data_IF_439353621049
#
_entry.id   IF_439353621049
#
_cell.length_a   1.000
_cell.length_b   1.000
_cell.length_c   1.000
_cell.angle_alpha   90.00
_cell.angle_beta   90.00
_cell.angle_gamma   90.00
#
_symmetry.space_group_name_H-M   'P 1'
#
loop_
_entity.id
_entity.type
_entity.pdbx_description
1 polymer ?
#
# COMPACT_ATOMS: atom_id res chain seq x y z
N UNK A 1 -31.86 -13.12 10.77
CA UNK A 1 -30.53 -13.19 10.38
C UNK A 1 -30.03 -13.85 9.62
N UNK A 2 -29.46 -14.07 8.19
CA UNK A 2 -29.56 -14.76 7.32
C UNK A 2 -28.58 -15.81 7.65
N UNK A 3 -28.19 -17.21 7.84
CA UNK A 3 -27.19 -18.34 8.20
C UNK A 3 -25.75 -18.01 7.52
N UNK A 4 -25.93 -17.28 6.07
CA UNK A 4 -24.33 -16.56 5.55
C UNK A 4 -23.85 -15.55 6.65
N UNK A 5 -24.16 -15.09 7.48
CA UNK A 5 -23.80 -13.67 8.38
C UNK A 5 -23.19 -14.52 9.62
N UNK A 6 -23.68 -14.97 10.26
CA UNK A 6 -23.54 -16.37 11.66
C UNK A 6 -22.15 -16.50 10.84
N UNK A 7 -22.03 -17.41 10.04
CA UNK A 7 -21.10 -18.04 9.36
C UNK A 7 -19.55 -17.55 9.25
N UNK A 8 -19.65 -16.16 8.59
CA UNK A 8 -18.59 -15.40 8.07
C UNK A 8 -18.11 -14.70 9.62
N UNK A 9 -19.27 -14.26 10.46
CA UNK A 9 -18.76 -13.99 11.66
C UNK A 9 -17.74 -14.73 12.56
N UNK A 10 -17.83 -16.52 12.37
CA UNK A 10 -17.29 -17.30 13.46
C UNK A 10 -16.18 -18.17 12.93
N UNK A 11 -16.71 -18.04 11.31
CA UNK A 11 -15.39 -19.36 10.66
C UNK A 11 -15.52 -18.64 8.63
N UNK A 12 -14.79 -17.68 8.63
CA UNK A 12 -14.94 -17.05 7.44
C UNK A 12 -14.16 -17.85 6.28
N UNK A 13 -13.29 -18.88 6.54
CA UNK A 13 -12.38 -19.88 6.10
C UNK A 13 -13.14 -20.57 5.32
N UNK A 14 -14.50 -21.26 5.55
CA UNK A 14 -15.15 -21.84 4.62
C UNK A 14 -16.03 -21.47 3.19
N UNK A 15 -16.07 -20.39 3.66
CA UNK A 15 -16.99 -19.53 2.44
C UNK A 15 -15.84 -19.17 0.88
N UNK A 16 -16.48 -19.86 0.26
CA UNK A 16 -16.31 -19.85 -1.59
C UNK A 16 -15.84 -18.14 -2.12
N UNK A 17 -16.68 -17.26 -1.43
CA UNK A 17 -16.43 -15.85 -1.51
C UNK A 17 -15.07 -15.11 -1.24
N UNK A 18 -14.42 -15.86 0.08
CA UNK A 18 -13.42 -15.44 0.48
C UNK A 18 -11.92 -16.00 -0.20
N UNK A 19 -12.00 -17.13 -0.78
CA UNK A 19 -11.14 -17.89 -1.97
C UNK A 19 -11.21 -17.15 -2.77
N UNK A 20 -12.04 -16.67 -3.73
CA UNK A 20 -12.08 -15.52 -5.09
C UNK A 20 -11.42 -14.43 -4.53
N UNK A 21 -11.84 -13.84 -3.85
CA UNK A 21 -11.25 -12.81 -3.30
C UNK A 21 -9.72 -12.68 -3.31
N UNK A 22 -9.47 -14.08 -2.18
CA UNK A 22 -8.21 -13.95 -1.81
C UNK A 22 -7.35 -14.19 -3.01
N UNK A 23 -7.39 -14.79 -4.26
CA UNK A 23 -6.94 -15.15 -5.36
C UNK A 23 -7.12 -14.00 -6.48
N UNK A 24 -8.33 -12.79 -6.70
CA UNK A 24 -8.37 -11.98 -7.21
C UNK A 24 -7.15 -10.58 -6.49
N UNK A 25 -7.04 -10.90 -5.20
CA UNK A 25 -6.30 -9.55 -4.47
C UNK A 25 -4.73 -10.63 -4.45
N UNK A 26 -4.12 -12.05 -4.83
CA UNK A 26 -2.89 -12.27 -5.02
C UNK A 26 -2.38 -11.71 -6.12
N UNK A 27 -3.47 -11.64 -7.60
CA UNK A 27 -2.99 -11.61 -8.57
C UNK A 27 -3.06 -10.32 -9.03
N UNK A 28 -3.78 -9.34 -8.59
CA UNK A 28 -3.94 -7.64 -8.40
C UNK A 28 -2.70 -7.59 -7.40
N UNK A 29 -2.45 -7.53 -6.50
CA UNK A 29 -0.90 -7.67 -5.87
C UNK A 29 0.30 -7.92 -6.80
N UNK A 30 0.39 -9.26 -7.25
CA UNK A 30 1.67 -9.28 -8.31
C UNK A 30 1.55 -8.87 -9.30
N UNK A 31 0.78 -8.49 -10.33
CA UNK A 31 0.47 -7.35 -11.12
C UNK A 31 1.27 -6.02 -11.28
N UNK A 32 0.81 -5.29 -9.93
CA UNK A 32 0.59 -4.00 -9.84
C UNK A 32 1.87 -3.78 -8.72
N UNK A 33 2.43 -4.96 -8.04
CA UNK A 33 3.45 -5.07 -7.05
C UNK A 33 4.58 -4.40 -7.16
N UNK A 34 5.86 -4.79 -8.55
CA UNK A 34 7.10 -3.66 -8.82
C UNK A 34 5.80 -2.20 -8.96
N UNK A 35 5.62 -1.71 -9.33
CA UNK A 35 4.46 -0.51 -9.34
C UNK A 35 4.63 0.23 -8.12
N UNK A 36 3.99 -0.47 -6.73
CA UNK A 36 4.16 -0.14 -5.58
C UNK A 36 5.41 -0.09 -4.80
N UNK A 37 6.53 -1.29 -5.08
CA UNK A 37 7.65 -1.22 -4.83
C UNK A 37 7.95 0.51 -5.03
N UNK A 38 8.01 0.70 -6.58
CA UNK A 38 8.36 1.73 -7.05
C UNK A 38 7.90 2.96 -6.50
N UNK A 39 6.55 3.30 -5.91
CA UNK A 39 5.81 4.38 -5.64
C UNK A 39 6.04 4.78 -3.90
N UNK A 40 6.11 3.52 -3.61
CA UNK A 40 6.64 3.19 -2.02
C UNK A 40 8.21 3.40 -1.55
N UNK A 41 9.16 3.69 -2.41
CA UNK A 41 10.45 4.01 -2.78
C UNK A 41 10.54 5.23 -2.89
N UNK A 42 10.21 5.59 -3.72
CA UNK A 42 10.41 6.94 -4.88
C UNK A 42 9.35 8.38 -3.42
N UNK A 43 8.30 7.47 -3.18
CA UNK A 43 7.72 8.45 -2.23
C UNK A 43 8.27 9.18 -0.87
N UNK A 44 8.62 7.72 -0.11
CA UNK A 44 9.95 7.70 1.18
C UNK A 44 11.06 8.79 1.25
N UNK A 45 11.61 8.98 0.26
CA UNK A 45 12.11 9.71 -0.58
C UNK A 45 12.30 10.95 -0.39
N UNK A 46 10.92 10.90 -1.56
CA UNK A 46 10.37 12.26 -1.87
C UNK A 46 9.54 13.15 -0.30
N UNK A 47 9.71 12.69 0.35
CA UNK A 47 9.08 13.25 2.05
C UNK A 47 10.29 14.14 2.27
N UNK A 48 11.72 13.76 2.13
CA UNK A 48 12.75 15.09 2.08
C UNK A 48 12.53 16.05 0.80
N UNK A 49 11.89 16.21 -0.02
CA UNK A 49 12.64 17.09 -1.41
C UNK A 49 13.25 18.17 -1.05
N UNK A 50 12.35 18.33 0.09
CA UNK A 50 12.74 20.43 0.24
C UNK A 50 14.19 20.29 0.20
N UNK A 51 14.67 19.00 1.41
CA UNK A 51 16.20 19.40 1.71
C UNK A 51 17.04 19.11 0.75
N UNK A 52 16.58 18.13 -0.28
CA UNK A 52 17.07 17.47 -1.32
C UNK A 52 17.58 18.39 -2.25
N UNK A 53 16.55 19.24 -2.34
CA UNK A 53 16.51 20.47 -3.25
C UNK A 53 17.86 21.65 -3.04
N UNK A 54 18.27 21.90 -1.93
CA UNK A 54 18.96 22.55 -1.27
C UNK A 54 20.40 21.95 -1.27
N UNK A 55 20.82 20.90 -1.13
CA UNK A 55 21.98 19.73 -1.22
C UNK A 55 22.90 20.31 -2.08
N UNK A 56 22.39 20.44 -3.16
CA UNK A 56 23.34 20.43 -4.62
C UNK A 56 22.70 20.48 -6.26
N UNK A 57 22.89 21.39 -7.03
CA UNK A 57 22.53 21.27 -8.41
C UNK A 57 22.15 19.91 -8.66
N UNK A 58 23.10 18.98 -8.49
CA UNK A 58 22.72 17.68 -9.05
C UNK A 58 21.58 17.14 -8.39
N UNK A 59 21.61 17.36 -6.83
CA UNK A 59 20.70 16.38 -6.03
C UNK A 59 19.01 16.93 -7.05
N UNK A 60 19.24 18.94 -7.04
CA UNK A 60 17.71 19.16 -7.59
C UNK A 60 17.63 18.37 -8.91
N UNK A 61 18.11 18.62 -9.88
CA UNK A 61 18.11 17.30 -11.55
C UNK A 61 17.49 15.99 -10.92
N UNK A 62 18.30 15.52 -9.78
CA UNK A 62 17.90 14.26 -9.43
C UNK A 62 16.36 14.05 -8.83
N UNK A 63 16.21 14.71 -8.11
CA UNK A 63 14.95 15.39 -6.85
C UNK A 63 13.53 15.05 -7.99
N UNK A 64 14.31 16.29 -8.89
CA UNK A 64 12.90 16.85 -10.13
C UNK A 64 12.59 15.41 -10.60
N UNK A 65 13.52 14.51 -10.97
CA UNK A 65 13.41 13.44 -12.29
C UNK A 65 12.53 12.90 -11.08
N UNK A 66 12.96 12.19 -10.26
CA UNK A 66 12.60 10.91 -9.23
C UNK A 66 11.14 11.92 -8.66
N UNK A 67 10.58 13.07 -9.06
CA UNK A 67 9.06 14.18 -8.52
C UNK A 67 8.41 13.52 -9.99
N UNK A 68 8.84 13.38 -11.05
CA UNK A 68 8.34 12.95 -12.59
C UNK A 68 8.23 11.52 -12.38
N UNK A 69 9.21 10.69 -11.90
CA UNK A 69 9.06 9.29 -11.73
C UNK A 69 7.69 9.32 -10.85
N UNK A 70 7.70 9.75 -9.62
CA UNK A 70 6.44 9.58 -8.77
C UNK A 70 5.05 10.21 -9.21
N UNK A 71 5.07 11.39 -9.70
CA UNK A 71 3.70 11.72 -10.10
C UNK A 71 3.50 11.31 -11.60
N UNK A 72 3.82 11.55 -12.14
CA UNK A 72 3.76 11.37 -13.24
C UNK A 72 4.21 9.97 -14.29
N UNK A 73 4.92 8.90 -13.48
CA UNK A 73 5.45 7.77 -14.40
C UNK A 73 6.09 8.21 -15.36
N UNK A 74 7.24 9.40 -15.71
CA UNK A 74 7.98 9.92 -16.51
C UNK A 74 7.03 10.12 -17.80
N UNK A 75 5.52 10.33 -17.73
CA UNK A 75 4.55 10.18 -18.91
C UNK A 75 4.04 11.41 -19.05
N UNK A 76 4.32 12.25 -18.33
CA UNK A 76 3.41 13.53 -18.61
C UNK A 76 2.39 13.25 -18.10
N UNK A 77 0.98 13.93 -18.02
CA UNK A 77 -0.21 13.68 -18.36
C UNK A 77 -1.03 12.56 -18.01
N UNK A 78 -0.52 11.73 -19.11
CA UNK A 78 -0.85 10.08 -19.50
C UNK A 78 -0.49 9.22 -18.25
N UNK A 79 0.71 9.34 -17.46
CA UNK A 79 1.38 8.43 -16.52
C UNK A 79 0.87 9.20 -15.10
N UNK A 80 0.32 10.92 -14.81
CA UNK A 80 -0.15 11.13 -14.04
C UNK A 80 -1.52 10.13 -13.65
N UNK A 81 -2.79 10.14 -14.97
CA UNK A 81 -3.93 9.45 -14.81
C UNK A 81 -4.01 7.95 -14.52
N UNK A 82 -2.53 7.54 -15.02
CA UNK A 82 -2.44 5.92 -14.21
C UNK A 82 -2.17 6.03 -13.16
N UNK A 83 -1.33 6.84 -12.81
CA UNK A 83 -0.73 7.01 -11.48
C UNK A 83 -2.31 7.03 -10.79
N UNK A 84 -2.89 7.72 -10.59
CA UNK A 84 -4.14 8.25 -9.79
C UNK A 84 -5.16 7.08 -9.79
N UNK A 85 -5.27 6.18 -10.97
CA UNK A 85 -5.45 4.79 -11.12
C UNK A 85 -5.49 3.81 -10.24
N UNK A 86 -4.45 4.03 -10.62
CA UNK A 86 -3.55 2.64 -9.60
C UNK A 86 -3.45 2.68 -7.89
N UNK A 87 -4.22 4.25 -7.94
CA UNK A 87 -3.92 4.85 -6.70
C UNK A 87 -5.66 3.83 -5.73
N UNK A 88 -6.50 4.17 -7.19
CA UNK A 88 -7.62 3.39 -6.30
C UNK A 88 -7.82 1.82 -6.34
N UNK A 89 -6.62 1.22 -7.47
CA UNK A 89 -6.46 -0.27 -7.35
C UNK A 89 -5.84 -0.74 -5.70
N UNK A 90 -4.50 0.45 -5.45
CA UNK A 90 -4.59 0.32 -3.93
C UNK A 90 -5.14 0.15 -2.97
N UNK A 91 -5.94 1.41 -3.02
CA UNK A 91 -7.46 1.04 -2.10
C UNK A 91 -8.52 -0.12 -2.33
N UNK A 92 -9.00 -0.80 -3.44
CA UNK A 92 -8.88 -1.84 -3.54
C UNK A 92 -8.35 -3.20 -2.54
N UNK A 93 -7.35 -3.40 -3.34
CA UNK A 93 -6.48 -4.01 -2.09
C UNK A 93 -6.16 -4.08 -1.11
N UNK A 94 -6.33 -2.71 -0.37
CA UNK A 94 -6.35 -2.55 0.96
C UNK A 94 -7.66 -3.37 1.95
N UNK A 95 -8.54 -2.83 0.96
CA UNK A 95 -10.07 -3.16 1.34
C UNK A 95 -10.37 -4.56 1.52
N UNK A 96 -10.15 -5.23 0.09
CA UNK A 96 -9.72 -6.70 -0.20
C UNK A 96 -9.05 -7.58 1.12
N UNK A 97 -8.37 -6.95 1.18
CA UNK A 97 -6.88 -7.36 2.41
C UNK A 97 -7.53 -7.36 3.76
N UNK A 98 -8.06 -6.52 4.28
CA UNK A 98 -9.11 -6.48 5.09
C UNK A 98 -9.67 -7.93 5.91
N UNK A 99 -11.01 -7.47 4.20
CA UNK A 99 -11.64 -8.69 4.48
C UNK A 99 -11.18 -9.73 4.42
N UNK A 100 -10.01 -10.42 3.70
CA UNK A 100 -9.19 -11.83 3.74
C UNK A 100 -8.86 -11.90 5.37
N UNK A 101 -8.16 -10.86 5.86
CA UNK A 101 -7.60 -10.70 7.28
C UNK A 101 -8.11 -11.02 8.15
N UNK A 102 -9.63 -11.11 8.12
CA UNK A 102 -10.73 -11.39 8.96
C UNK A 102 -10.75 -12.96 9.75
N UNK A 103 -10.18 -13.38 10.45
CA UNK A 103 -9.65 -14.74 11.34
C UNK A 103 -11.11 -15.11 11.53
N UNK A 104 -12.16 -14.32 12.44
CA UNK A 104 -13.11 -14.97 12.94
C UNK A 104 -12.99 -13.95 14.51
N UNK A 105 -14.16 -14.06 14.85
CA UNK A 105 -14.51 -13.29 15.94
C UNK A 105 -13.38 -13.61 17.40
N UNK A 106 -13.14 -15.38 17.31
CA UNK A 106 -12.84 -16.13 18.51
C UNK A 106 -11.11 -15.97 18.64
N UNK A 107 -10.66 -15.52 17.25
CA UNK A 107 -9.29 -15.42 17.02
C UNK A 107 -8.61 -14.39 16.50
N UNK A 108 -9.23 -13.31 16.04
CA UNK A 108 -9.17 -11.97 15.41
C UNK A 108 -7.63 -11.65 16.85
N UNK A 109 -7.77 -11.46 18.19
CA UNK A 109 -6.83 -10.63 18.97
C UNK A 109 -5.80 -11.41 18.82
N UNK A 110 -5.38 -13.08 18.45
CA UNK A 110 -4.10 -13.95 18.05
C UNK A 110 -3.99 -13.63 17.01
N UNK A 111 -4.33 -12.62 16.20
CA UNK A 111 -3.74 -12.46 14.62
C UNK A 111 -2.81 -11.04 14.83
N UNK A 112 -3.16 -10.49 15.84
CA UNK A 112 -2.48 -9.30 15.74
C UNK A 112 -0.87 -9.18 15.92
N UNK A 113 -0.52 -10.37 16.40
CA UNK A 113 0.99 -10.28 16.66
C UNK A 113 1.65 -11.71 16.36
N UNK A 114 2.45 -11.83 16.42
CA UNK A 114 3.64 -12.80 15.73
C UNK A 114 4.16 -13.94 16.41
N UNK A 115 3.44 -15.18 16.24
CA UNK A 115 4.15 -16.14 17.24
C UNK A 115 5.05 -16.46 17.05
N UNK A 116 6.48 -16.90 18.18
CA UNK A 116 7.43 -17.15 18.15
C UNK A 116 7.50 -18.75 17.37
N UNK A 117 8.37 -19.33 16.76
CA UNK A 117 8.98 -20.83 16.40
C UNK A 117 7.62 -21.53 16.03
N UNK A 118 7.47 -20.56 14.71
CA UNK A 118 6.52 -20.91 13.37
C UNK A 118 7.44 -21.16 12.45
N UNK A 119 7.28 -22.20 11.73
CA UNK A 119 8.40 -22.39 10.38
C UNK A 119 8.16 -21.03 9.24
N UNK A 120 9.08 -20.61 8.63
CA UNK A 120 9.24 -19.89 7.70
C UNK A 120 8.13 -19.11 6.62
N UNK A 121 6.93 -20.37 6.23
CA UNK A 121 5.80 -19.93 5.49
C UNK A 121 4.25 -19.49 6.43
N UNK A 122 4.90 -20.22 7.22
CA UNK A 122 3.57 -19.17 8.72
C UNK A 122 4.19 -17.89 8.98
N UNK A 123 5.31 -17.40 9.55
CA UNK A 123 6.11 -16.74 9.37
C UNK A 123 5.76 -15.73 8.52
N UNK A 124 6.37 -15.31 7.35
CA UNK A 124 5.64 -14.67 6.14
C UNK A 124 4.24 -14.54 6.07
N UNK A 125 3.18 -15.27 6.02
CA UNK A 125 1.63 -15.29 6.49
C UNK A 125 1.53 -14.23 7.60
N UNK A 126 1.95 -14.34 8.85
CA UNK A 126 2.07 -14.17 9.71
C UNK A 126 2.27 -12.01 9.66
N UNK A 127 3.48 -12.04 9.21
CA UNK A 127 4.31 -10.44 8.59
C UNK A 127 3.11 -10.18 7.86
N UNK A 128 3.11 -10.96 6.52
CA UNK A 128 1.86 -10.00 5.38
C UNK A 128 0.69 -9.73 5.66
N UNK A 129 0.47 -10.20 6.83
CA UNK A 129 -1.26 -9.70 7.44
C UNK A 129 -1.23 -8.67 8.57
N UNK A 130 -0.01 -8.86 9.38
CA UNK A 130 0.45 -7.63 10.33
C UNK A 130 0.47 -6.52 9.97
N UNK A 131 1.56 -6.60 8.74
CA UNK A 131 2.01 -5.34 8.16
C UNK A 131 0.43 -4.67 7.79
N UNK A 132 0.03 -5.42 6.88
CA UNK A 132 -1.09 -4.78 6.53
C UNK A 132 -2.04 -4.56 7.17
N UNK A 133 -2.63 -5.20 8.28
CA UNK A 133 -3.74 -4.22 9.51
C UNK A 133 -3.09 -3.29 10.11
N UNK A 134 -1.92 -3.24 10.32
CA UNK A 134 -1.36 -2.41 11.07
C UNK A 134 -1.23 -0.38 10.40
N UNK A 135 -1.20 -1.23 9.01
CA UNK A 135 -0.54 -0.07 8.54
C UNK A 135 -1.84 0.43 6.83
N UNK A 136 -2.59 -0.05 7.40
CA UNK A 136 -3.88 -0.12 6.63
C UNK A 136 -4.59 1.63 6.02
N UNK A 137 -4.55 2.21 7.68
CA UNK A 137 -5.26 3.19 7.42
C UNK A 137 -4.62 4.34 6.75
N UNK A 138 -3.09 4.05 6.90
CA UNK A 138 -1.37 5.12 6.29
C UNK A 138 -1.67 4.73 5.05
N UNK A 139 -2.02 3.58 4.17
CA UNK A 139 -2.10 3.13 2.92
C UNK A 139 -3.29 3.64 2.04
N UNK A 140 -4.14 3.60 3.01
CA UNK A 140 -5.41 4.24 1.93
C UNK A 140 -5.43 5.78 2.09
N UNK A 141 -4.93 6.19 3.19
CA UNK A 141 -4.69 7.99 3.01
C UNK A 141 -3.92 7.77 1.75
N UNK A 142 -2.67 7.47 1.75
CA UNK A 142 -1.72 7.21 0.71
C UNK A 142 -2.26 7.13 -0.56
N UNK A 143 -3.07 6.24 -0.83
CA UNK A 143 -3.80 5.53 -2.47
C UNK A 143 -4.84 6.82 -2.80
N UNK A 144 -5.40 7.18 -1.41
CA UNK A 144 -6.56 8.25 -1.57
C UNK A 144 -5.97 9.74 -2.46
N UNK A 145 -4.83 10.06 -1.53
CA UNK A 145 -4.41 10.95 -1.93
C UNK A 145 -3.59 11.15 -3.48
N UNK A 146 -3.26 10.07 -3.81
CA UNK A 146 -2.59 9.76 -4.83
C UNK A 146 -3.84 9.54 -5.87
N UNK A 147 -4.72 9.10 -5.88
CA UNK A 147 -6.09 9.05 -6.68
C UNK A 147 -6.70 10.48 -6.88
N UNK A 148 -6.51 11.32 -5.59
CA UNK A 148 -6.84 12.72 -5.97
C UNK A 148 -5.76 13.58 -6.79
N UNK A 149 -5.07 13.49 -6.42
CA UNK A 149 -3.63 14.63 -7.49
C UNK A 149 -3.88 13.91 -8.62
N UNK A 150 -4.19 12.66 -9.14
CA UNK A 150 -4.49 11.98 -10.48
C UNK A 150 -5.83 12.15 -11.16
N UNK A 151 -7.04 12.23 -10.17
CA UNK A 151 -8.31 12.97 -10.89
C UNK A 151 -9.27 13.86 -10.07
N UNK A 152 -8.23 15.38 -9.76
CA UNK A 152 -8.97 16.30 -9.11
C UNK A 152 -10.41 16.54 -9.46
N UNK A 153 -10.55 16.88 -10.07
CA UNK A 153 -11.63 17.26 -10.98
C UNK A 153 -13.30 16.26 -10.10
N UNK A 154 -12.67 14.95 -10.08
CA UNK A 154 -13.22 13.97 -9.56
C UNK A 154 -14.00 13.79 -8.41
N UNK A 155 -12.66 13.80 -7.11
CA UNK A 155 -13.16 14.93 -5.99
C UNK A 155 -14.11 15.78 -5.78
N UNK A 156 -13.69 17.11 -6.43
CA UNK A 156 -13.99 18.26 -6.11
C UNK A 156 -15.52 18.15 -6.49
N UNK A 157 -15.57 17.30 -7.44
CA UNK A 157 -17.43 17.06 -8.09
C UNK A 157 -18.29 16.03 -7.03
N UNK A 158 -17.20 15.42 -5.83
CA UNK A 158 -17.86 14.88 -4.82
C UNK A 158 -18.25 15.59 -3.40
N UNK A 159 -17.12 16.73 -3.84
CA UNK A 159 -17.49 18.12 -2.68
C UNK A 159 -18.51 18.98 -2.35
N UNK A 160 -18.05 19.25 -3.60
CA UNK A 160 -19.53 19.91 -5.02
C UNK A 160 -21.02 19.37 -4.52
N UNK A 161 -21.26 17.78 -4.84
CA UNK A 161 -22.32 17.33 -4.35
C UNK A 161 -22.82 17.27 -2.74
N UNK A 162 -21.79 17.29 -1.74
CA UNK A 162 -22.19 16.47 -0.33
C UNK A 162 -21.88 17.95 0.61
N UNK A 163 -21.44 19.26 -0.09
CA UNK A 163 -21.15 20.33 0.38
C UNK A 163 -21.17 21.57 -0.42
N UNK A 164 -22.22 21.69 -1.13
CA UNK A 164 -22.71 22.42 -2.42
C UNK A 164 -22.04 24.11 -1.62
N UNK A 165 -21.62 25.16 -2.19
CA UNK A 165 -21.57 26.43 -2.51
C UNK A 165 -22.44 27.23 -1.79
N UNK A 166 -22.81 27.88 -0.95
CA UNK A 166 -23.65 28.27 -0.14
C UNK A 166 -23.45 29.56 -0.48
N UNK A 167 -22.09 30.36 -0.04
CA UNK A 167 -21.47 31.57 0.32
C UNK A 167 -20.00 31.28 -0.35
N UNK A 168 -19.69 32.11 -0.99
CA UNK A 168 -18.11 31.80 -1.57
C UNK A 168 -16.92 32.32 -0.43
N UNK A 169 -17.61 32.93 0.29
CA UNK A 169 -16.12 33.35 1.59
C UNK A 169 -16.30 32.21 2.77
N UNK A 170 -17.29 30.99 2.62
CA UNK A 170 -17.58 30.07 3.87
C UNK A 170 -16.29 28.98 3.34
N UNK A 171 -15.75 29.07 4.49
CA UNK A 171 -15.08 27.68 4.74
C UNK A 171 -16.04 26.33 4.71
N UNK A 172 -15.46 25.79 3.79
CA UNK A 172 -16.09 24.12 3.23
C UNK A 172 -15.48 23.13 4.13
N UNK A 173 -16.39 21.94 4.53
CA UNK A 173 -15.41 21.34 5.72
C UNK A 173 -14.99 20.02 4.46
N UNK A 174 -15.71 20.21 3.25
CA UNK A 174 -14.93 19.20 1.56
C UNK A 174 -13.36 19.85 1.48
N UNK A 175 -13.20 20.82 1.52
CA UNK A 175 -11.73 21.87 0.90
C UNK A 175 -11.39 21.58 2.34
N UNK A 176 -11.63 21.36 3.34
CA UNK A 176 -10.84 21.07 4.51
C UNK A 176 -9.82 19.57 4.36
N UNK A 177 -11.00 18.72 4.05
CA UNK A 177 -10.78 17.20 4.07
C UNK A 177 -9.65 17.17 3.28
N UNK A 178 -9.92 17.17 2.08
CA UNK A 178 -9.15 17.81 0.86
C UNK A 178 -7.63 18.43 0.68
N UNK A 179 -8.02 19.32 1.42
CA UNK A 179 -6.64 19.65 1.70
C UNK A 179 -5.75 18.66 2.88
N UNK A 180 -6.28 18.26 3.60
CA UNK A 180 -5.97 17.34 5.16
C UNK A 180 -5.85 16.13 4.24
N UNK A 181 -6.45 15.93 3.48
CA UNK A 181 -5.82 14.00 2.56
C UNK A 181 -4.52 14.36 1.77
N UNK A 182 -4.56 16.12 1.28
CA UNK A 182 -3.28 16.35 0.33
C UNK A 182 -2.18 16.97 1.10
N UNK A 183 -2.08 17.28 2.37
CA UNK A 183 -0.91 17.74 3.64
C UNK A 183 -0.28 16.28 4.46
N UNK A 184 -1.39 15.24 4.66
CA UNK A 184 -0.90 14.22 5.30
C UNK A 184 -0.28 13.03 4.01
N UNK A 185 -0.48 13.69 2.73
CA UNK A 185 0.31 12.43 1.76
C UNK A 185 1.89 13.11 1.94
N UNK A 186 1.70 14.46 2.21
CA UNK A 186 3.10 14.65 2.41
C UNK A 186 4.28 14.93 3.58
N UNK A 187 3.72 13.94 4.50
CA UNK A 187 3.98 14.20 6.14
C UNK A 187 4.22 15.45 6.70
N UNK A 188 3.19 16.27 6.29
CA UNK A 188 3.28 17.73 7.02
C UNK A 188 1.95 17.12 7.84
N UNK A 189 1.98 17.93 9.23
CA UNK A 189 1.16 17.84 9.86
C UNK A 189 1.02 18.93 11.39
N UNK A 190 1.58 19.81 10.95
CA UNK A 190 1.38 21.51 11.25
C UNK A 190 1.01 21.51 12.66
N UNK A 191 1.45 20.85 13.63
CA UNK A 191 1.13 20.93 15.16
C UNK A 191 0.21 19.98 14.89
N UNK A 192 -0.52 19.32 14.44
CA UNK A 192 -1.59 18.44 14.77
C UNK A 192 -1.34 16.90 15.95
N UNK A 193 -2.17 17.19 17.41
CA UNK A 193 -1.90 15.98 17.67
C UNK A 193 -0.24 15.66 18.35
N UNK A 194 0.75 16.29 17.84
CA UNK A 194 2.20 16.42 18.41
C UNK A 194 2.69 17.89 18.15
N UNK A 195 2.81 18.52 18.99
CA UNK A 195 3.43 19.94 19.37
C UNK A 195 4.73 20.71 18.15
N UNK A 196 4.76 20.50 17.38
CA UNK A 196 5.82 20.76 16.72
C UNK A 196 5.85 21.61 15.21
N UNK A 197 6.46 22.51 15.51
CA UNK A 197 6.51 24.11 14.73
C UNK A 197 7.75 24.68 13.70
N UNK A 198 8.33 24.44 13.01
CA UNK A 198 9.45 24.39 12.17
C UNK A 198 10.25 23.12 11.94
N UNK A 199 11.74 23.76 11.61
CA UNK A 199 12.75 22.75 11.31
C UNK A 199 13.24 22.53 12.35
N UNK A 200 13.32 21.43 12.71
CA UNK A 200 13.79 20.85 14.17
C UNK A 200 13.80 19.15 14.11
N UNK A 201 14.35 18.55 14.98
CA UNK A 201 14.90 17.05 15.34
C UNK A 201 13.12 16.30 15.25
N UNK A 202 11.71 17.49 15.48
CA UNK A 202 10.43 17.04 15.48
C UNK A 202 9.96 16.77 14.24
N UNK A 203 10.09 17.42 13.16
CA UNK A 203 9.87 17.42 11.77
C UNK A 203 10.78 16.49 11.37
N UNK A 204 11.71 16.18 11.54
CA UNK A 204 12.72 15.52 11.06
C UNK A 204 12.04 13.48 11.27
N UNK A 205 12.01 13.52 12.27
CA UNK A 205 11.19 12.33 13.58
C UNK A 205 9.74 12.12 12.63
N UNK A 206 9.15 13.26 12.27
CA UNK A 206 7.95 12.80 11.36
C UNK A 206 7.83 12.27 9.98
N UNK A 207 9.09 12.99 9.36
CA UNK A 207 9.27 12.55 7.69
C UNK A 207 9.53 11.61 8.38
N UNK A 208 10.50 10.99 9.29
CA UNK A 208 10.91 9.61 9.22
C UNK A 208 9.93 8.22 9.51
N UNK A 209 9.00 8.94 10.52
CA UNK A 209 7.72 8.07 10.68
C UNK A 209 7.23 7.57 9.30
N UNK A 210 7.02 8.69 8.34
CA UNK A 210 6.29 9.00 7.39
C UNK A 210 6.87 8.07 6.27
N UNK A 211 8.21 8.20 6.17
CA UNK A 211 9.05 7.62 4.92
C UNK A 211 8.87 6.22 5.47
N UNK A 212 9.03 5.78 6.85
CA UNK A 212 8.75 4.30 7.12
C UNK A 212 7.55 3.60 7.35
N UNK A 213 6.26 4.66 7.36
CA UNK A 213 5.72 3.92 7.12
C UNK A 213 4.72 3.91 5.59
N UNK A 214 5.36 4.68 4.76
CA UNK A 214 5.43 4.55 3.49
C UNK A 214 5.91 3.90 2.49
N UNK A 215 7.11 3.34 3.26
CA UNK A 215 8.08 1.36 2.77
C UNK A 215 6.67 0.63 3.21
N UNK A 216 5.51 0.45 3.89
CA UNK A 216 4.99 -0.53 4.23
C UNK A 216 4.46 -1.13 2.89
N UNK A 217 3.85 -0.99 1.96
CA UNK A 217 3.23 -1.43 1.10
C UNK A 217 4.31 -1.96 0.02
N UNK A 218 5.63 -1.33 -0.25
CA UNK A 218 6.28 -2.24 -0.69
C UNK A 218 7.49 -3.54 0.54
N UNK A 219 7.16 -3.33 1.64
CA UNK A 219 6.97 -4.58 2.45
C UNK A 219 6.03 -5.52 1.94
N UNK A 220 4.77 -5.26 2.06
CA UNK A 220 3.56 -6.61 1.84
C UNK A 220 4.02 -6.64 0.75
N UNK A 221 4.27 -6.04 -0.50
CA UNK A 221 4.42 -6.53 -1.89
C UNK A 221 5.94 -7.84 -1.86
N UNK A 222 7.04 -7.35 -1.16
CA UNK A 222 8.32 -8.37 -0.73
C UNK A 222 7.81 -9.35 0.01
N UNK A 223 6.60 -9.25 1.14
CA UNK A 223 5.90 -10.88 1.81
C UNK A 223 5.42 -11.36 0.99
N UNK A 224 4.51 -11.16 -0.11
CA UNK A 224 3.51 -11.17 -1.04
C UNK A 224 4.15 -12.25 -1.66
N UNK A 225 5.57 -11.98 -2.34
CA UNK A 225 6.20 -11.96 -3.70
C UNK A 225 6.66 -13.73 -3.09
N UNK A 226 7.17 -13.58 -2.10
CA UNK A 226 8.26 -14.68 -0.95
C UNK A 226 6.97 -15.64 -0.63
N UNK A 227 5.73 -15.54 -0.33
CA UNK A 227 4.96 -16.22 -0.28
C UNK A 227 4.17 -17.32 -1.38
N UNK A 228 4.19 -16.58 -2.32
CA UNK A 228 4.20 -16.86 -3.78
C UNK A 228 4.88 -17.93 -4.50
N UNK A 229 6.17 -17.18 -3.99
CA UNK A 229 7.01 -18.57 -4.82
C UNK A 229 7.94 -19.75 -3.86
N UNK A 230 6.98 -19.73 -2.73
CA UNK A 230 7.53 -20.39 -1.31
C UNK A 230 6.03 -21.69 -1.67
N UNK A 231 4.87 -20.86 -2.27
CA UNK A 231 3.74 -21.63 -2.57
C UNK A 231 3.64 -22.72 -3.64
N UNK A 232 3.46 -21.92 -4.81
CA UNK A 232 4.16 -21.96 -6.58
C UNK A 232 4.95 -22.42 -6.76
N UNK A 233 6.03 -21.14 -6.87
CA UNK A 233 6.83 -21.47 -7.73
C UNK A 233 8.47 -22.23 -7.36
N UNK A 234 8.96 -22.57 -6.08
CA UNK A 234 9.49 -23.40 -5.45
C UNK A 234 9.41 -24.48 -5.54
N UNK A 235 7.66 -25.03 -5.58
CA UNK A 235 7.95 -26.41 -5.57
C UNK A 235 8.36 -27.46 -7.11
N UNK A 236 7.23 -26.25 -8.30
CA UNK A 236 7.87 -26.76 -9.84
C UNK A 236 9.16 -26.50 -9.86
N UNK A 237 9.66 -25.58 -9.35
CA UNK A 237 11.08 -25.30 -9.89
C UNK A 237 12.12 -26.24 -9.35
N UNK A 238 11.61 -26.27 -7.86
CA UNK A 238 12.57 -28.15 -7.74
C UNK A 238 12.07 -29.71 -8.34
N UNK A 239 10.47 -29.88 -8.49
CA UNK A 239 10.22 -30.81 -9.44
C UNK A 239 11.07 -30.71 -10.85
N UNK A 240 10.99 -29.66 -11.35
CA UNK A 240 11.71 -29.20 -12.87
C UNK A 240 13.00 -30.01 -12.81
N UNK A 241 14.05 -29.65 -11.42
CA UNK A 241 15.34 -29.72 -10.99
C UNK A 241 15.60 -31.32 -10.86
N UNK A 242 14.94 -31.99 -10.38
CA UNK A 242 15.15 -33.20 -9.81
C UNK A 242 14.53 -34.18 -11.62
N UNK A 243 13.78 -33.99 -11.88
CA UNK A 243 13.17 -34.56 -13.17
C UNK A 243 14.42 -34.05 -14.65
N UNK A 244 15.05 -32.67 -14.44
CA UNK A 244 15.97 -32.82 -15.56
C UNK A 244 17.76 -33.40 -14.90
N UNK A 245 17.75 -34.05 -13.64
CA UNK A 245 19.21 -34.55 -13.32
C UNK A 245 18.72 -36.21 -13.41
N UNK A 246 17.83 -36.37 -13.25
CA UNK A 246 17.41 -37.97 -13.70
C UNK A 246 17.43 -37.95 -14.99
N UNK A 247 17.22 -37.02 -15.97
CA UNK A 247 17.31 -37.46 -17.01
C UNK A 247 18.58 -37.33 -17.74
N UNK A 248 19.45 -36.68 -16.97
CA UNK A 248 21.21 -36.86 -17.61
C UNK A 248 21.71 -37.84 -16.84
N UNK A 249 21.35 -38.08 -15.92
CA UNK A 249 21.54 -39.88 -15.42
C UNK A 249 21.35 -40.66 -16.56
N UNK A 250 20.55 -40.66 -16.97
CA UNK A 250 20.09 -42.05 -18.15
C UNK A 250 20.53 -41.80 -19.41
N UNK A 251 21.10 -40.84 -19.75
CA UNK A 251 21.86 -40.60 -21.21
C UNK A 251 23.35 -40.88 -20.78
N UNK A 252 23.45 -41.10 -19.50
CA UNK A 252 25.49 -41.04 -19.37
C UNK A 252 25.43 -43.15 -19.09
N UNK A 253 23.93 -43.33 -18.84
CA UNK A 253 24.54 -45.25 -18.72
C UNK A 253 23.50 -45.60 -20.17
#
# INVERSE_FOLDING_TARGET
>A
MSPMSGTWLRNPQRIWLRRALFQVHLWCGLAIGLYILMISVTGSVLVYRNELFRMSPRALVATSWLLDLHDNLLAGETGRTVNGAAGFTIVALALTGLVIWWPGSRTWRRSLTVPRGLGWQRTMWHLHSMIGFWTIGFTVIFALSGAYFGFPALFQAIADRLDPVSDPDAARISDSVIYWLAYLHFGRINGIGIPCHGPGLCDQATKATWALLGLSPAAMFVTAALMWWNRVLRPRVRAWLRASAQRRESELT
#
